data_IF_014829074376
#
_entry.id   IF_014829074376
#
_cell.length_a   1.000
_cell.length_b   1.000
_cell.length_c   1.000
_cell.angle_alpha   90.00
_cell.angle_beta   90.00
_cell.angle_gamma   90.00
#
_symmetry.space_group_name_H-M   'P 1'
#
loop_
_entity.id
_entity.type
_entity.pdbx_description
1 polymer ?
#
# COMPACT_ATOMS: atom_id res chain seq x y z
N UNK A 1 19.18 -19.42 5.94
CA UNK A 1 18.72 -17.92 5.41
C UNK A 1 19.87 -16.87 4.78
N UNK A 2 19.53 -16.83 3.75
CA UNK A 2 20.38 -16.02 3.41
C UNK A 2 19.84 -14.55 3.06
N UNK A 3 21.42 -13.63 4.03
CA UNK A 3 20.87 -12.08 4.37
C UNK A 3 20.92 -11.30 3.13
N UNK A 4 20.19 -10.59 2.51
CA UNK A 4 20.21 -9.74 1.37
C UNK A 4 19.85 -8.11 2.39
N UNK A 5 21.23 -7.47 1.53
CA UNK A 5 21.57 -6.11 2.27
C UNK A 5 21.07 -5.27 0.95
N UNK A 6 20.41 -4.72 1.81
CA UNK A 6 19.39 -2.84 1.17
C UNK A 6 19.93 -1.68 1.85
N UNK A 7 19.69 -0.52 1.03
CA UNK A 7 19.66 0.80 1.59
C UNK A 7 18.39 0.97 2.88
N UNK A 8 18.85 1.75 3.40
CA UNK A 8 18.41 2.23 5.00
C UNK A 8 16.61 2.93 4.40
N UNK A 9 16.87 3.73 2.74
CA UNK A 9 15.42 3.77 2.34
C UNK A 9 14.99 3.11 1.34
N UNK A 10 15.87 1.67 1.12
CA UNK A 10 14.84 0.82 0.63
C UNK A 10 14.08 0.18 1.30
N UNK A 11 14.24 -0.38 2.65
CA UNK A 11 14.00 -0.69 3.73
C UNK A 11 12.76 0.15 4.15
N UNK A 12 13.09 1.37 4.67
CA UNK A 12 11.75 2.03 5.13
C UNK A 12 10.81 2.12 4.07
N UNK A 13 10.91 2.15 2.47
CA UNK A 13 10.02 2.22 1.25
C UNK A 13 8.93 0.86 1.55
N UNK A 14 9.97 -0.18 1.16
CA UNK A 14 9.31 -1.65 1.57
C UNK A 14 8.10 -1.82 2.71
N UNK A 15 9.08 -1.30 4.11
CA UNK A 15 7.95 -1.44 5.16
C UNK A 15 6.88 -0.57 5.28
N UNK A 16 6.73 0.73 4.28
CA UNK A 16 5.87 1.27 4.07
C UNK A 16 4.39 0.88 3.43
N UNK A 17 5.38 0.48 2.21
CA UNK A 17 4.16 -0.77 1.14
C UNK A 17 3.75 -1.66 1.78
N UNK A 18 4.48 -2.25 2.86
CA UNK A 18 4.23 -3.31 3.73
C UNK A 18 2.51 -2.94 4.67
N UNK A 19 2.75 -2.01 4.77
CA UNK A 19 2.01 -0.94 5.85
C UNK A 19 0.78 -0.66 5.80
N UNK A 20 0.95 -0.11 4.28
CA UNK A 20 -0.32 0.35 3.77
C UNK A 20 -1.18 -0.89 2.59
N UNK A 21 -0.22 -1.99 2.32
CA UNK A 21 -1.04 -3.51 1.72
C UNK A 21 -1.68 -3.97 2.76
N UNK A 22 -1.69 -3.77 4.25
CA UNK A 22 -2.27 -4.62 5.10
C UNK A 22 -3.66 -3.26 5.64
N UNK A 23 -3.64 -1.93 5.23
CA UNK A 23 -4.61 -1.68 5.68
C UNK A 23 -5.51 -1.44 4.83
N UNK A 24 -4.81 -1.70 3.29
CA UNK A 24 -5.79 -2.05 2.21
C UNK A 24 -6.53 -3.40 2.36
N UNK A 25 -6.00 -4.28 2.79
CA UNK A 25 -6.57 -5.85 3.07
C UNK A 25 -7.66 -5.43 4.56
N UNK A 26 -7.94 -4.73 5.36
CA UNK A 26 -8.42 -4.47 6.39
C UNK A 26 -9.20 -3.53 6.29
N UNK A 27 -9.09 -3.02 5.65
CA UNK A 27 -9.98 -2.06 5.01
C UNK A 27 -11.31 -1.90 3.81
N UNK A 28 -10.20 -2.37 2.69
CA UNK A 28 -10.61 -2.17 1.36
C UNK A 28 -11.36 -3.36 1.06
N UNK A 29 -10.18 -4.55 0.89
CA UNK A 29 -10.74 -5.54 0.32
C UNK A 29 -11.65 -6.51 0.78
N UNK A 30 -12.27 -6.22 2.29
CA UNK A 30 -13.99 -6.66 2.95
C UNK A 30 -14.99 -6.06 1.96
N UNK A 31 -15.08 -4.74 1.81
CA UNK A 31 -15.70 -4.15 1.19
C UNK A 31 -16.03 -4.34 -0.12
N UNK A 32 -15.35 -4.95 -0.95
CA UNK A 32 -14.85 -4.74 -2.23
C UNK A 32 -15.29 -6.49 -1.83
N UNK A 33 -15.12 -7.30 -1.65
CA UNK A 33 -15.27 -9.29 -1.63
C UNK A 33 -16.48 -9.04 -0.81
N UNK A 34 -17.11 -8.20 -0.16
CA UNK A 34 -18.70 -8.66 0.10
C UNK A 34 -19.57 -7.59 -0.75
N UNK A 35 -19.68 -7.26 -1.60
CA UNK A 35 -19.65 -6.07 -2.65
C UNK A 35 -20.61 -5.18 -1.38
N UNK A 36 -20.02 -4.36 -1.01
CA UNK A 36 -20.72 -2.80 0.60
C UNK A 36 -20.91 -1.92 -1.35
N UNK A 37 -22.11 -1.52 -0.45
CA UNK A 37 -22.79 -0.75 -1.29
C UNK A 37 -22.09 0.62 -1.44
N UNK A 38 -21.26 0.98 -0.43
CA UNK A 38 -19.94 2.07 -0.45
C UNK A 38 -18.96 1.94 -0.10
N UNK A 39 -18.09 2.85 0.13
CA UNK A 39 -16.57 2.38 0.67
C UNK A 39 -16.88 4.13 1.41
N UNK A 40 -16.55 3.89 2.59
CA UNK A 40 -16.06 5.04 3.93
C UNK A 40 -14.98 5.47 3.37
N UNK A 41 -14.30 6.56 4.28
CA UNK A 41 -13.34 7.37 3.95
C UNK A 41 -11.85 6.79 4.12
N UNK A 42 -12.08 5.86 5.23
CA UNK A 42 -11.39 5.04 5.64
C UNK A 42 -10.67 3.76 4.52
N UNK A 43 -11.78 3.21 3.99
CA UNK A 43 -11.35 2.37 2.74
C UNK A 43 -10.67 2.97 1.40
N UNK A 44 -11.29 4.30 1.71
CA UNK A 44 -10.63 5.20 0.14
C UNK A 44 -9.33 5.54 0.34
N UNK A 45 -9.15 6.03 1.72
CA UNK A 45 -7.36 6.32 2.40
C UNK A 45 -6.40 5.33 1.92
N UNK A 46 -7.21 4.05 2.50
CA UNK A 46 -6.67 2.75 2.42
C UNK A 46 -6.06 2.49 0.89
N UNK A 47 -6.83 2.14 0.13
CA UNK A 47 -6.50 2.48 -1.31
C UNK A 47 -5.32 3.14 -1.87
N UNK A 48 -5.78 4.45 -2.16
CA UNK A 48 -5.01 5.53 -2.02
C UNK A 48 -3.92 5.59 -1.55
N UNK A 49 -3.62 4.88 -0.23
CA UNK A 49 -2.14 4.97 0.71
C UNK A 49 -1.43 4.09 0.13
N UNK A 50 -2.40 2.47 -0.78
CA UNK A 50 -1.07 1.68 -1.31
C UNK A 50 -1.10 2.06 -2.59
N UNK A 51 -2.02 2.70 -3.43
CA UNK A 51 -1.42 3.62 -4.47
C UNK A 51 -0.22 3.79 -4.78
N UNK A 52 -0.15 5.14 -3.63
CA UNK A 52 1.35 6.03 -3.77
C UNK A 52 2.02 5.15 -3.69
N UNK A 53 2.10 4.13 -2.39
CA UNK A 53 3.32 3.47 -2.12
C UNK A 53 3.86 2.44 -2.82
N UNK A 54 3.23 1.86 -4.07
CA UNK A 54 3.33 0.93 -4.67
C UNK A 54 4.08 2.00 -5.66
N UNK A 55 3.67 3.57 -6.13
CA UNK A 55 3.81 4.31 -7.33
C UNK A 55 5.49 4.42 -6.97
N UNK A 56 5.94 5.03 -5.45
CA UNK A 56 7.63 4.97 -5.38
C UNK A 56 8.26 3.16 -5.04
N UNK A 57 7.54 2.78 -4.90
CA UNK A 57 8.44 1.03 -4.92
C UNK A 57 8.46 0.72 -6.52
N UNK A 58 7.78 0.83 -7.38
CA UNK A 58 7.90 0.99 -8.92
C UNK A 58 8.88 1.88 -9.38
N UNK A 59 9.44 3.07 -8.75
CA UNK A 59 10.76 3.75 -9.08
C UNK A 59 9.77 4.73 -10.09
N UNK A 60 8.41 5.16 -9.95
CA UNK A 60 8.07 6.37 -11.13
C UNK A 60 7.58 7.18 -10.16
N UNK A 61 8.84 8.11 -9.62
CA UNK A 61 8.96 9.36 -8.86
C UNK A 61 8.20 10.77 -9.69
N UNK A 62 8.05 10.11 -11.17
CA UNK A 62 8.08 11.23 -12.04
C UNK A 62 6.57 10.98 -12.42
N UNK A 63 5.48 12.24 -12.23
CA UNK A 63 4.57 12.43 -12.97
C UNK A 63 2.91 11.99 -12.16
N UNK A 64 2.59 12.89 -11.34
CA UNK A 64 1.41 13.26 -10.89
C UNK A 64 1.82 15.04 -10.44
#
# INVERSE_FOLDING_TARGET
MEAITISKQEYENLKKLAESARALNDFFLPKVNYGASFLDADALAALSDFSVEIGKAAGNEDNV
#
